data_IF_098102046277
#
_entry.id   IF_098102046277
#
_cell.length_a   1.000
_cell.length_b   1.000
_cell.length_c   1.000
_cell.angle_alpha   90.00
_cell.angle_beta   90.00
_cell.angle_gamma   90.00
#
_symmetry.space_group_name_H-M   'P 1'
#
loop_
_entity.id
_entity.type
_entity.pdbx_description
1 polymer ?
#
# COMPACT_ATOMS: atom_id res chain seq x y z
N UNK A 1 -22.04 13.48 -11.43
CA UNK A 1 -21.46 13.96 -10.61
C UNK A 1 -20.10 12.98 -10.35
N UNK A 2 -19.33 13.87 -9.80
CA UNK A 2 -17.66 13.03 -9.13
C UNK A 2 -17.75 13.19 -7.65
N UNK A 3 -17.70 12.17 -7.10
CA UNK A 3 -17.60 12.09 -5.55
C UNK A 3 -15.87 11.45 -5.07
N UNK A 4 -15.46 12.59 -4.26
CA UNK A 4 -14.19 12.52 -4.04
C UNK A 4 -14.21 12.33 -2.45
N UNK A 5 -13.40 10.97 -1.90
CA UNK A 5 -13.27 11.13 -0.47
C UNK A 5 -11.76 11.44 0.03
N UNK A 6 -11.82 12.33 1.11
CA UNK A 6 -10.76 12.98 1.69
C UNK A 6 -9.98 11.87 3.12
N UNK A 7 -8.87 11.95 2.89
CA UNK A 7 -7.81 11.21 4.10
C UNK A 7 -8.79 11.18 5.21
N UNK A 8 -7.93 10.53 6.04
CA UNK A 8 -8.77 10.43 7.20
C UNK A 8 -7.93 11.41 8.25
N UNK A 9 -8.11 11.77 9.27
CA UNK A 9 -7.03 12.79 10.24
C UNK A 9 -5.91 11.98 10.35
N UNK A 10 -4.45 12.85 10.08
CA UNK A 10 -3.49 12.53 10.14
C UNK A 10 -2.55 13.04 10.96
N UNK A 11 -1.84 12.66 11.90
CA UNK A 11 -1.38 13.09 12.95
C UNK A 11 -0.03 12.52 12.40
N UNK A 12 1.21 13.85 11.97
CA UNK A 12 2.55 12.97 11.75
C UNK A 12 3.46 13.55 11.95
N UNK A 13 4.75 13.15 12.61
CA UNK A 13 5.80 13.73 13.10
C UNK A 13 6.46 12.80 13.99
N UNK A 14 7.55 13.28 14.78
CA UNK A 14 8.10 12.10 15.56
C UNK A 14 7.40 12.53 17.20
N UNK A 15 7.26 11.34 17.65
CA UNK A 15 6.36 11.29 19.21
C UNK A 15 4.63 11.14 18.34
N UNK A 16 4.79 11.49 17.28
CA UNK A 16 2.90 11.30 16.87
C UNK A 16 2.45 9.90 17.42
N UNK A 17 2.96 9.31 17.97
CA UNK A 17 2.62 7.80 18.89
C UNK A 17 2.31 7.93 20.49
N UNK A 18 2.99 9.26 20.78
CA UNK A 18 2.63 9.69 22.39
C UNK A 18 1.46 10.22 22.70
N UNK A 19 0.08 10.72 21.26
CA UNK A 19 -0.79 10.85 21.82
C UNK A 19 -2.04 10.10 21.42
N UNK A 20 -1.27 8.47 21.44
CA UNK A 20 -2.35 7.25 20.97
C UNK A 20 -3.34 7.07 22.46
N UNK A 21 -2.94 6.51 23.42
CA UNK A 21 -4.16 7.02 24.90
C UNK A 21 -5.24 8.16 24.61
N UNK A 22 -4.51 9.25 23.96
CA UNK A 22 -5.83 10.45 23.69
C UNK A 22 -6.52 10.01 22.93
N UNK A 23 -6.48 9.36 21.91
CA UNK A 23 -6.96 9.05 20.35
C UNK A 23 -8.21 8.00 20.94
N UNK A 24 -7.05 7.09 21.61
CA UNK A 24 -8.33 5.61 21.83
C UNK A 24 -9.52 6.34 22.82
N UNK A 25 -9.41 7.26 23.66
CA UNK A 25 -9.94 8.22 24.84
C UNK A 25 -11.24 8.77 23.50
N UNK A 26 -10.82 9.98 22.62
CA UNK A 26 -11.32 10.78 21.67
C UNK A 26 -12.46 10.11 20.93
N UNK A 27 -12.29 8.73 20.58
CA UNK A 27 -12.74 7.94 19.90
C UNK A 27 -13.92 6.95 20.32
N UNK A 28 -13.93 7.43 22.05
CA UNK A 28 -14.85 6.72 23.07
C UNK A 28 -14.11 5.01 23.60
N UNK A 29 -12.86 4.96 23.10
CA UNK A 29 -12.23 3.48 22.80
C UNK A 29 -12.02 3.50 24.73
N UNK A 30 -12.14 2.03 24.98
CA UNK A 30 -11.86 1.89 26.82
C UNK A 30 -11.06 0.35 26.97
N UNK A 31 -10.86 -0.20 25.97
CA UNK A 31 -10.30 -1.44 25.64
C UNK A 31 -9.97 -1.71 23.97
N UNK A 32 -8.88 -0.80 23.80
CA UNK A 32 -8.28 -1.66 21.74
C UNK A 32 -8.16 -3.09 21.52
N UNK A 33 -8.49 -3.65 20.46
CA UNK A 33 -7.74 -4.64 20.02
C UNK A 33 -6.27 -3.68 19.26
N UNK A 34 -5.40 -4.09 19.34
CA UNK A 34 -4.21 -4.09 18.86
C UNK A 34 -3.96 -5.28 17.91
N UNK A 35 -4.08 -4.74 16.50
CA UNK A 35 -3.30 -6.15 15.27
C UNK A 35 -2.44 -5.49 14.92
N UNK A 36 -1.30 -6.85 15.05
CA UNK A 36 0.00 -6.75 14.68
C UNK A 36 0.67 -7.60 14.38
N UNK A 37 2.33 -7.27 13.42
CA UNK A 37 2.82 -8.75 13.28
C UNK A 37 3.90 -9.41 13.80
N UNK A 38 4.51 -10.85 14.04
CA UNK A 38 5.50 -11.11 14.96
C UNK A 38 6.91 -10.42 14.57
N UNK A 39 6.94 -9.51 13.65
CA UNK A 39 8.24 -8.79 12.89
C UNK A 39 8.18 -7.81 13.33
N UNK A 40 7.11 -6.88 13.68
CA UNK A 40 6.95 -6.11 14.59
C UNK A 40 7.30 -6.12 15.90
N UNK A 41 6.68 -7.41 16.87
CA UNK A 41 7.35 -7.45 17.77
C UNK A 41 8.48 -8.03 18.10
N UNK A 42 8.79 -8.66 17.53
CA UNK A 42 10.27 -9.17 17.52
C UNK A 42 11.58 -7.74 17.59
N UNK A 43 11.48 -6.84 16.79
CA UNK A 43 12.05 -5.03 16.39
C UNK A 43 11.74 -4.44 17.52
N UNK A 44 10.69 -4.90 18.80
CA UNK A 44 10.59 -4.00 20.03
C UNK A 44 9.24 -2.73 19.26
N UNK A 45 8.68 -2.70 18.16
CA UNK A 45 8.44 -1.30 17.56
C UNK A 45 6.82 -1.61 18.55
N UNK A 46 6.41 -3.01 18.95
CA UNK A 46 4.89 -3.05 18.99
C UNK A 46 5.40 -2.40 20.59
N UNK A 47 6.41 -2.88 21.22
CA UNK A 47 6.14 -2.62 22.65
C UNK A 47 6.46 -1.02 22.91
N UNK A 48 6.96 -0.10 22.01
CA UNK A 48 7.21 1.02 22.19
C UNK A 48 5.79 1.98 21.87
N UNK A 49 5.56 1.35 20.74
CA UNK A 49 3.92 1.73 20.72
C UNK A 49 2.72 1.78 21.07
N UNK A 50 2.83 0.80 21.68
CA UNK A 50 1.60 0.53 23.09
C UNK A 50 2.20 1.21 24.41
N UNK A 51 3.14 1.62 24.25
CA UNK A 51 3.47 2.13 25.79
C UNK A 51 2.46 3.29 26.42
N UNK A 52 2.01 4.41 25.57
CA UNK A 52 1.02 5.58 25.84
C UNK A 52 -0.19 4.54 26.57
N UNK A 53 -1.01 3.52 25.94
CA UNK A 53 -1.56 2.90 26.40
C UNK A 53 -1.55 2.36 27.79
N UNK A 54 -0.32 1.79 28.06
CA UNK A 54 0.23 0.96 29.28
C UNK A 54 0.18 2.07 30.43
N UNK A 55 0.98 3.52 29.99
CA UNK A 55 0.82 4.96 30.97
C UNK A 55 -0.42 5.51 31.11
N UNK A 56 -1.11 5.10 30.41
CA UNK A 56 -2.65 5.71 30.48
C UNK A 56 -3.89 4.94 31.48
N UNK A 57 -2.92 3.49 31.79
CA UNK A 57 -3.71 2.50 32.27
C UNK A 57 -5.07 1.81 31.63
N UNK A 58 -4.65 1.91 30.02
CA UNK A 58 -5.61 1.53 29.31
C UNK A 58 -5.33 -0.04 28.92
N UNK A 59 -6.31 -1.00 29.66
CA UNK A 59 -6.56 -2.38 29.43
C UNK A 59 -6.37 -2.56 27.61
N UNK A 60 -5.69 -3.52 27.04
CA UNK A 60 -5.86 -3.95 25.33
C UNK A 60 -5.83 -5.41 25.30
N UNK A 61 -6.97 -6.40 24.30
CA UNK A 61 -6.09 -7.34 23.74
C UNK A 61 -5.30 -7.33 23.13
N UNK A 62 -4.02 -8.01 22.40
CA UNK A 62 -2.97 -7.96 21.37
C UNK A 62 -3.15 -9.43 20.57
N UNK A 63 -3.39 -9.25 18.86
CA UNK A 63 -3.33 -10.16 18.17
C UNK A 63 -2.09 -9.99 17.11
N UNK A 64 -1.29 -10.91 17.47
CA UNK A 64 0.10 -10.89 16.68
C UNK A 64 0.27 -11.92 15.67
N UNK A 65 -0.41 -12.12 15.17
CA UNK A 65 -0.70 -13.70 13.79
C UNK A 65 -0.97 -13.35 12.72
N UNK A 66 -0.98 -11.57 12.66
CA UNK A 66 -0.74 -11.77 10.94
C UNK A 66 0.21 -11.79 10.05
N UNK A 67 0.26 -12.59 9.32
CA UNK A 67 1.00 -13.27 8.02
C UNK A 67 1.39 -11.90 7.14
N UNK A 68 2.25 -12.30 6.48
CA UNK A 68 2.67 -11.45 5.64
C UNK A 68 1.65 -12.13 4.38
N UNK A 69 0.70 -11.43 3.41
CA UNK A 69 -0.26 -11.50 2.73
C UNK A 69 -1.38 -12.15 3.62
N UNK A 70 -2.08 -11.20 4.39
CA UNK A 70 -2.72 -11.98 5.84
C UNK A 70 -4.16 -12.98 4.66
N UNK A 71 -4.32 -14.00 5.88
CA UNK A 71 -5.63 -14.81 5.28
C UNK A 71 -7.18 -13.91 5.81
N UNK A 72 -7.95 -15.11 5.00
CA UNK A 72 -9.29 -14.83 6.06
C UNK A 72 -9.44 -15.39 6.92
N UNK A 73 -8.58 -16.79 7.09
CA UNK A 73 -8.86 -17.49 8.49
C UNK A 73 -8.05 -16.65 9.37
N UNK A 74 -6.79 -15.75 9.34
CA UNK A 74 -6.12 -14.57 10.39
C UNK A 74 -6.81 -13.93 10.44
N UNK A 75 -8.08 -13.15 9.41
CA UNK A 75 -8.99 -12.10 10.06
C UNK A 75 -9.80 -12.45 11.20
N UNK A 76 -10.45 -14.20 10.24
CA UNK A 76 -11.81 -14.23 11.39
C UNK A 76 -11.31 -14.93 12.85
N UNK A 77 -9.98 -15.22 13.23
CA UNK A 77 -9.32 -15.49 14.50
C UNK A 77 -9.17 -14.15 15.32
N UNK A 78 -8.87 -12.97 14.80
CA UNK A 78 -8.58 -11.77 15.23
C UNK A 78 -9.76 -11.40 15.50
N UNK A 79 -11.05 -11.38 14.60
CA UNK A 79 -12.28 -10.70 15.08
C UNK A 79 -13.27 -12.11 15.94
N UNK A 80 -12.55 -13.13 16.27
CA UNK A 80 -13.13 -13.66 17.42
C UNK A 80 -12.97 -13.51 18.15
N UNK A 81 -11.06 -13.08 18.26
CA UNK A 81 -10.90 -12.18 19.58
C UNK A 81 -11.43 -10.90 19.76
N UNK A 82 -11.76 -9.97 19.56
CA UNK A 82 -12.21 -9.31 19.65
C UNK A 82 -13.55 -9.25 19.96
N UNK A 83 -14.27 -10.03 19.98
CA UNK A 83 -16.07 -10.38 20.28
C UNK A 83 -15.46 -11.42 21.81
N UNK A 84 -14.58 -12.03 22.21
CA UNK A 84 -14.14 -12.97 23.28
C UNK A 84 -13.41 -11.75 24.48
N UNK A 85 -12.94 -10.72 24.28
CA UNK A 85 -11.96 -9.61 24.57
C UNK A 85 -12.83 -8.89 25.26
N UNK A 86 -14.45 -8.45 24.51
CA UNK A 86 -14.88 -7.07 24.46
C UNK A 86 -14.33 -6.00 24.59
N UNK A 87 -13.57 -5.97 23.17
CA UNK A 87 -12.80 -4.71 22.63
C UNK A 87 -14.04 -3.74 21.96
N UNK A 88 -13.53 -2.65 22.02
CA UNK A 88 -14.07 -1.58 21.23
C UNK A 88 -13.61 -0.64 20.31
N UNK A 89 -12.46 -0.55 20.17
CA UNK A 89 -11.49 0.44 19.29
C UNK A 89 -10.65 -0.98 18.49
N UNK A 90 -10.37 -0.78 17.41
CA UNK A 90 -9.05 -1.13 16.81
C UNK A 90 -8.08 -0.29 16.49
N UNK A 91 -6.43 -1.02 16.32
CA UNK A 91 -5.64 -0.27 16.88
C UNK A 91 -4.44 -1.16 15.69
N UNK A 92 -4.31 -0.76 14.42
CA UNK A 92 -3.28 -1.28 14.04
C UNK A 92 -1.83 -0.66 13.50
N UNK A 93 -1.03 -1.90 14.60
CA UNK A 93 0.38 -1.61 14.33
C UNK A 93 1.39 -2.43 13.38
N UNK A 94 1.60 -1.49 12.50
CA UNK A 94 2.56 -2.04 11.26
C UNK A 94 2.32 -2.22 9.74
N UNK A 95 2.62 -2.89 8.95
CA UNK A 95 2.81 -2.54 7.48
C UNK A 95 1.82 -2.99 7.07
N UNK A 96 1.32 -2.82 5.28
CA UNK A 96 -0.13 -2.92 4.84
C UNK A 96 -0.66 -4.15 5.21
N UNK A 97 -0.18 -5.39 5.25
CA UNK A 97 -0.49 -6.22 5.81
C UNK A 97 -1.45 -6.38 6.91
N UNK A 98 -0.69 -5.70 8.19
CA UNK A 98 -1.56 -5.50 9.06
C UNK A 98 -2.34 -4.52 8.83
N UNK A 99 -2.54 -4.03 8.33
CA UNK A 99 -3.80 -2.71 8.06
C UNK A 99 -4.74 -2.92 7.53
N UNK A 100 -4.24 -4.20 6.75
CA UNK A 100 -5.98 -4.76 5.42
C UNK A 100 -6.44 -5.54 6.40
N UNK A 101 -5.62 -6.66 7.05
CA UNK A 101 -6.26 -7.69 7.73
C UNK A 101 -6.66 -6.79 9.11
N UNK A 102 -6.76 -5.40 9.80
CA UNK A 102 -7.40 -4.90 10.76
C UNK A 102 -8.41 -4.37 9.98
N UNK A 103 -8.71 -3.76 8.70
CA UNK A 103 -9.81 -3.34 8.01
C UNK A 103 -10.62 -4.61 8.18
N UNK A 104 -10.41 -5.79 7.58
CA UNK A 104 -11.15 -7.09 7.36
C UNK A 104 -11.85 -7.41 8.75
N UNK A 105 -10.89 -7.43 9.91
CA UNK A 105 -11.28 -7.89 11.13
C UNK A 105 -12.28 -6.97 11.48
N UNK A 106 -12.33 -6.02 11.22
CA UNK A 106 -13.15 -4.73 11.83
C UNK A 106 -14.60 -4.86 11.14
N UNK A 107 -14.87 -5.31 9.94
CA UNK A 107 -15.91 -5.74 9.27
C UNK A 107 -16.48 -6.82 10.03
N UNK A 108 -15.88 -7.96 10.52
CA UNK A 108 -15.83 -9.60 10.86
C UNK A 108 -16.43 -8.98 12.22
N UNK A 109 -16.36 -7.50 13.03
CA UNK A 109 -16.67 -7.37 14.17
C UNK A 109 -18.26 -7.46 14.69
N UNK A 110 -18.70 -6.87 13.27
CA UNK A 110 -20.25 -6.56 13.27
C UNK A 110 -21.02 -6.83 12.29
N UNK A 111 -20.24 -7.76 11.46
CA UNK A 111 -20.79 -8.61 10.31
C UNK A 111 -20.41 -10.11 10.51
N UNK A 112 -21.36 -11.02 9.72
CA UNK A 112 -21.28 -12.02 9.91
C UNK A 112 -20.35 -12.91 9.22
N UNK A 113 -19.10 -13.98 9.78
CA UNK A 113 -18.08 -14.59 8.63
C UNK A 113 -18.83 -15.45 7.78
N UNK A 114 -18.41 -16.25 6.53
CA UNK A 114 -17.15 -15.96 6.18
C UNK A 114 -16.99 -14.49 5.83
N UNK A 115 -15.60 -14.34 5.68
CA UNK A 115 -15.45 -12.60 4.54
C UNK A 115 -15.82 -12.91 3.36
N UNK A 116 -15.88 -14.13 3.08
CA UNK A 116 -15.94 -14.20 1.20
C UNK A 116 -17.46 -13.08 0.45
N UNK A 117 -18.56 -12.79 1.39
CA UNK A 117 -19.60 -11.96 0.35
C UNK A 117 -19.07 -10.63 0.57
N UNK A 118 -17.82 -10.37 1.42
CA UNK A 118 -17.91 -8.70 1.26
C UNK A 118 -16.64 -8.18 0.39
N UNK A 119 -15.84 -8.79 -0.12
CA UNK A 119 -14.87 -9.13 -1.61
C UNK A 119 -16.08 -8.11 -2.67
N UNK A 120 -14.95 -7.42 -3.77
CA UNK A 120 -15.63 -6.25 -4.57
C UNK A 120 -15.85 -7.41 -5.29
N UNK A 121 -15.39 -8.29 -6.22
CA UNK A 121 -15.82 -9.42 -7.48
C UNK A 121 -17.33 -10.21 -7.23
N UNK A 122 -17.97 -9.82 -5.67
CA UNK A 122 -19.17 -10.44 -5.56
C UNK A 122 -20.05 -9.33 -5.13
N UNK A 123 -20.03 -8.26 -5.17
CA UNK A 123 -20.56 -7.07 -4.85
C UNK A 123 -20.33 -6.69 -3.47
N UNK A 124 -19.55 -6.66 -3.01
CA UNK A 124 -19.50 -6.73 -1.01
C UNK A 124 -19.28 -5.18 -1.16
N UNK A 125 -19.55 -5.01 -1.59
CA UNK A 125 -19.32 -2.72 -1.06
C UNK A 125 -20.62 -2.98 -0.23
N UNK A 126 -21.96 -2.98 -0.89
CA UNK A 126 -23.40 -2.85 -0.60
C UNK A 126 -23.60 -3.47 0.75
N UNK A 127 -22.69 -4.55 1.12
CA UNK A 127 -22.98 -5.38 2.33
C UNK A 127 -22.18 -4.46 3.25
N UNK A 128 -21.26 -3.81 3.30
CA UNK A 128 -21.09 -3.22 4.36
C UNK A 128 -21.64 -2.09 5.10
N UNK A 129 -22.16 -2.37 6.30
CA UNK A 129 -23.20 -1.01 7.22
C UNK A 129 -22.09 -0.50 7.61
N UNK A 130 -22.09 0.94 8.46
CA UNK A 130 -20.90 1.86 8.95
C UNK A 130 -21.31 1.82 10.43
N UNK A 131 -21.78 0.69 10.82
CA UNK A 131 -22.10 0.34 11.92
C UNK A 131 -20.66 0.06 13.43
N UNK A 132 -19.25 -0.07 12.16
CA UNK A 132 -18.42 -0.88 12.56
C UNK A 132 -17.86 0.16 13.40
N UNK A 133 -16.57 -0.33 14.60
CA UNK A 133 -15.40 0.09 15.46
C UNK A 133 -14.98 0.73 14.79
N UNK A 134 -14.56 2.34 15.80
CA UNK A 134 -12.72 3.06 15.42
C UNK A 134 -12.07 2.28 14.96
N UNK A 135 -11.33 2.70 13.79
CA UNK A 135 -9.77 2.52 13.97
C UNK A 135 -9.14 3.30 13.78
N UNK A 136 -7.72 3.11 14.28
CA UNK A 136 -6.65 3.71 14.10
C UNK A 136 -5.29 3.06 13.77
N UNK A 137 -4.49 3.67 12.52
CA UNK A 137 -3.64 2.67 11.90
C UNK A 137 -2.42 3.31 12.60
N UNK A 138 -1.61 2.97 12.64
CA UNK A 138 0.13 3.27 12.99
C UNK A 138 0.88 2.09 12.05
N UNK A 139 1.46 2.92 10.91
CA UNK A 139 2.34 2.32 9.66
C UNK A 139 3.97 2.32 10.01
N UNK A 140 4.30 1.05 10.13
CA UNK A 140 5.88 0.76 10.77
C UNK A 140 6.46 1.15 9.19
N UNK A 141 5.87 1.33 7.76
CA UNK A 141 6.60 0.93 6.48
C UNK A 141 6.22 2.66 5.86
N UNK A 142 6.99 2.72 5.01
CA UNK A 142 6.59 3.82 4.00
C UNK A 142 6.74 3.50 3.01
N UNK A 143 5.29 2.92 2.39
CA UNK A 143 4.99 2.61 1.29
C UNK A 143 3.55 2.09 0.76
N UNK A 144 3.07 1.38 1.60
CA UNK A 144 1.50 1.16 0.72
C UNK A 144 0.34 2.14 0.62
N UNK A 145 1.02 2.87 2.00
CA UNK A 145 -0.13 4.11 2.70
C UNK A 145 -1.78 3.35 3.21
N UNK A 146 -1.76 2.26 3.64
CA UNK A 146 -2.57 1.38 3.81
C UNK A 146 -3.68 2.08 4.97
N UNK A 147 -2.92 2.86 5.67
CA UNK A 147 -3.57 3.59 6.50
C UNK A 147 -4.42 4.36 6.15
N UNK A 148 -4.36 5.26 4.83
CA UNK A 148 -5.48 6.43 4.38
C UNK A 148 -6.15 5.93 3.02
N UNK A 149 -6.28 4.19 2.80
CA UNK A 149 -6.73 3.99 1.59
C UNK A 149 -7.66 2.98 1.72
N UNK A 150 -9.02 2.97 1.03
CA UNK A 150 -10.50 2.36 1.10
C UNK A 150 -10.12 0.72 0.77
N UNK A 151 -9.16 0.06 0.19
CA UNK A 151 -8.81 -0.96 0.52
C UNK A 151 -8.71 -1.77 1.20
N UNK A 152 -8.80 -3.03 1.10
CA UNK A 152 -8.26 -4.36 2.75
C UNK A 152 -7.71 -5.66 1.06
N UNK A 153 -6.35 -5.76 0.80
CA UNK A 153 -6.38 -7.16 0.15
C UNK A 153 -6.01 -8.65 1.16
N UNK A 154 -7.21 -9.24 0.65
CA UNK A 154 -7.36 -10.28 1.73
C UNK A 154 -6.87 -11.95 0.88
N UNK A 155 -6.03 -12.91 1.42
CA UNK A 155 -5.86 -14.11 0.79
C UNK A 155 -7.12 -15.23 0.76
N UNK A 156 -7.83 -15.06 0.33
CA UNK A 156 -8.74 -15.91 0.26
C UNK A 156 -8.58 -17.22 -0.13
N UNK A 157 -8.58 -18.40 1.27
CA UNK A 157 -8.45 -19.53 1.40
C UNK A 157 -9.53 -20.56 1.13
N UNK A 158 -10.53 -20.10 1.01
CA UNK A 158 -12.20 -20.54 1.10
C UNK A 158 -12.04 -21.56 -0.01
N UNK A 159 -11.81 -21.05 -0.72
CA UNK A 159 -11.88 -22.09 -2.30
C UNK A 159 -10.65 -23.21 -2.39
N UNK A 160 -10.64 -24.04 -1.98
CA UNK A 160 -10.37 -25.81 -2.07
C UNK A 160 -10.56 -26.05 -3.42
N UNK A 161 -9.84 -25.28 -4.27
CA UNK A 161 -10.01 -25.73 -5.87
C UNK A 161 -8.07 -25.57 -6.05
N UNK A 162 -7.48 -26.50 -6.90
CA UNK A 162 -5.99 -26.85 -7.46
C UNK A 162 -5.39 -25.74 -7.77
N UNK A 163 -5.99 -24.63 -8.18
CA UNK A 163 -5.94 -23.10 -8.36
C UNK A 163 -5.45 -22.31 -6.86
N UNK A 164 -4.32 -22.44 -6.29
CA UNK A 164 -3.66 -21.53 -5.48
C UNK A 164 -4.98 -20.56 -4.94
N UNK A 165 -4.57 -20.18 -3.61
CA UNK A 165 -5.27 -18.98 -3.01
C UNK A 165 -5.02 -17.66 -3.83
N UNK A 166 -6.30 -17.24 -3.56
CA UNK A 166 -6.53 -15.71 -4.40
C UNK A 166 -6.43 -14.75 -3.25
N UNK A 167 -5.54 -13.63 -3.90
CA UNK A 167 -5.94 -11.72 -3.32
C UNK A 167 -7.16 -11.61 -3.62
N UNK A 168 -8.36 -11.07 -3.33
CA UNK A 168 -8.90 -10.46 -3.17
C UNK A 168 -9.29 -9.22 -2.66
N UNK A 169 -9.57 -8.21 -3.10
CA UNK A 169 -9.79 -6.86 -2.18
C UNK A 169 -11.08 -6.73 -1.92
N UNK A 170 -11.39 -6.21 -0.37
CA UNK A 170 -12.59 -5.52 0.02
C UNK A 170 -12.44 -4.25 0.05
N UNK A 171 -13.11 -3.10 -0.73
CA UNK A 171 -12.97 -1.62 -1.12
C UNK A 171 -14.41 -1.25 -0.86
N UNK A 172 -14.03 -0.49 0.28
CA UNK A 172 -15.66 0.43 1.05
C UNK A 172 -14.62 1.93 1.20
N UNK A 173 -15.54 3.21 1.03
CA UNK A 173 -14.96 4.46 1.75
C UNK A 173 -15.18 4.40 3.13
N UNK A 174 -15.63 3.36 4.01
CA UNK A 174 -16.02 2.96 5.48
C UNK A 174 -14.68 2.04 6.33
N UNK A 175 -13.70 1.48 5.00
CA UNK A 175 -12.39 0.75 5.65
C UNK A 175 -11.69 1.97 5.76
N UNK A 176 -11.47 2.86 5.36
CA UNK A 176 -10.72 4.35 5.82
C UNK A 176 -10.11 4.20 7.62
N UNK A 177 -9.43 4.83 7.87
CA UNK A 177 -9.54 4.90 9.75
C UNK A 177 -9.84 5.77 9.81
N UNK A 178 -9.95 6.15 11.08
CA UNK A 178 -10.53 7.17 12.19
C UNK A 178 -9.31 8.78 12.10
N UNK A 179 -8.33 7.71 12.68
CA UNK A 179 -7.19 8.22 12.66
C UNK A 179 -5.80 7.29 12.07
N UNK A 180 -5.06 8.10 11.58
CA UNK A 180 -3.62 7.85 11.24
C UNK A 180 -2.42 8.29 11.59
N UNK A 181 -1.56 8.00 12.58
CA UNK A 181 -0.21 8.39 13.08
C UNK A 181 0.72 7.82 12.31
N UNK A 182 1.74 8.96 12.48
CA UNK A 182 2.52 8.50 10.97
C UNK A 182 4.23 9.33 11.86
N UNK A 183 4.22 8.30 12.78
CA UNK A 183 5.67 8.68 13.44
C UNK A 183 6.70 7.91 12.88
N UNK A 184 8.02 8.87 12.28
CA UNK A 184 8.63 8.47 11.59
C UNK A 184 9.70 7.35 12.80
N UNK A 185 9.79 7.63 13.98
CA UNK A 185 10.59 7.02 14.98
C UNK A 185 10.24 5.84 14.90
N UNK A 186 9.45 5.35 14.36
CA UNK A 186 8.82 3.67 14.04
C UNK A 186 8.88 2.73 12.89
N UNK A 187 9.77 3.98 12.07
CA UNK A 187 10.33 3.16 11.14
C UNK A 187 11.85 3.54 10.76
N UNK A 188 12.75 3.61 11.53
CA UNK A 188 14.38 4.49 11.93
C UNK A 188 14.84 3.32 11.81
N UNK A 189 14.38 1.72 12.23
CA UNK A 189 15.05 0.64 12.28
C UNK A 189 15.06 -0.28 11.47
N UNK A 190 14.23 -0.13 10.11
CA UNK A 190 13.28 -0.62 8.60
C UNK A 190 14.82 -1.05 7.91
N UNK A 191 15.16 -2.27 7.55
CA UNK A 191 16.45 -2.61 6.80
C UNK A 191 16.17 -1.90 5.60
N UNK A 192 17.09 -1.54 4.82
CA UNK A 192 17.68 -1.16 3.36
C UNK A 192 16.46 -1.85 2.18
N UNK A 193 16.81 -2.88 1.94
CA UNK A 193 16.05 -3.67 1.37
C UNK A 193 14.47 -3.51 1.49
N UNK A 194 13.60 -3.29 2.53
CA UNK A 194 12.56 -3.22 2.83
C UNK A 194 12.02 -1.82 2.49
N UNK A 195 13.19 -0.97 2.96
CA UNK A 195 13.07 0.92 2.83
C UNK A 195 12.80 1.28 1.17
N UNK A 196 13.65 0.21 0.26
CA UNK A 196 14.11 0.34 -1.11
C UNK A 196 12.59 -0.35 -1.72
N UNK A 197 12.24 -1.08 -1.25
CA UNK A 197 11.13 -1.90 -2.04
C UNK A 197 9.33 -1.11 -1.69
N UNK A 198 9.59 -0.97 -0.12
CA UNK A 198 8.12 0.02 0.22
C UNK A 198 8.47 1.51 -0.37
N UNK A 199 9.31 2.31 -0.47
CA UNK A 199 9.83 3.40 -1.26
C UNK A 199 9.61 3.29 -3.10
N UNK A 200 9.64 2.43 -3.66
CA UNK A 200 9.21 2.33 -4.86
C UNK A 200 7.83 2.37 -5.07
N UNK A 201 7.18 1.01 -4.25
CA UNK A 201 5.92 1.24 -4.20
C UNK A 201 5.31 2.29 -3.84
N UNK A 202 5.74 3.03 -2.87
CA UNK A 202 4.71 4.55 -2.86
C UNK A 202 5.13 5.72 -4.09
N UNK A 203 6.29 5.41 -4.69
CA UNK A 203 7.02 5.83 -6.05
C UNK A 203 5.55 5.61 -6.71
N UNK A 204 5.76 4.34 -7.51
CA UNK A 204 4.90 3.34 -8.46
C UNK A 204 3.88 4.16 -8.32
N UNK A 205 2.27 4.52 -6.79
CA UNK A 205 1.44 4.60 -6.43
C UNK A 205 1.31 6.54 -7.29
N UNK A 206 2.45 7.13 -6.68
CA UNK A 206 2.09 8.48 -7.14
C UNK A 206 2.40 8.69 -8.84
N UNK A 207 3.21 7.54 -9.20
CA UNK A 207 3.26 7.54 -10.74
C UNK A 207 2.18 7.37 -11.53
N UNK A 208 1.50 5.60 -11.17
CA UNK A 208 0.34 5.15 -11.85
C UNK A 208 -1.00 6.17 -11.68
N UNK A 209 -0.92 6.93 -10.70
CA UNK A 209 -2.39 7.79 -9.74
C UNK A 209 -2.29 9.10 -10.91
N UNK A 210 -0.95 9.54 -10.97
CA UNK A 210 -0.54 10.63 -12.08
C UNK A 210 -1.44 10.61 -13.70
N UNK A 211 -0.93 9.50 -13.55
CA UNK A 211 -0.92 9.23 -15.80
C UNK A 211 -3.15 8.01 -15.67
N UNK A 212 -3.53 7.53 -14.50
CA UNK A 212 -4.52 7.05 -14.10
C UNK A 212 -5.81 7.99 -15.03
N UNK A 213 -7.33 7.50 -15.93
CA UNK A 213 -7.71 7.80 -16.68
C UNK A 213 -8.61 8.26 -16.29
N UNK A 214 -9.08 8.40 -15.00
CA UNK A 214 -10.05 8.76 -14.36
C UNK A 214 -9.92 9.99 -13.82
N UNK A 215 -10.72 10.85 -14.24
CA UNK A 215 -10.57 12.39 -14.25
C UNK A 215 -10.92 12.85 -11.70
N UNK A 216 -9.88 12.81 -11.49
CA UNK A 216 -9.45 13.35 -10.30
C UNK A 216 -8.65 14.42 -9.95
N UNK A 217 -8.57 15.56 -10.14
CA UNK A 217 -8.03 16.97 -9.99
C UNK A 217 -7.32 17.01 -8.42
N UNK A 218 -8.11 16.46 -7.59
CA UNK A 218 -7.16 16.45 -6.07
C UNK A 218 -6.52 15.15 -6.03
N UNK A 219 -6.59 13.91 -6.56
CA UNK A 219 -5.74 13.24 -6.70
C UNK A 219 -4.26 13.70 -7.73
N UNK A 220 -4.30 14.09 -8.48
CA UNK A 220 -3.12 14.66 -9.29
C UNK A 220 -2.36 15.61 -8.76
N UNK A 221 -3.62 16.43 -8.45
CA UNK A 221 -2.03 17.58 -7.32
C UNK A 221 -1.56 16.84 -5.89
N UNK A 222 -1.92 15.56 -4.95
CA UNK A 222 -1.89 15.23 -4.45
C UNK A 222 -0.56 14.19 -4.61
N UNK A 223 -0.88 13.63 -5.70
CA UNK A 223 0.35 12.68 -6.54
C UNK A 223 1.79 13.03 -6.63
N UNK A 224 1.63 14.05 -7.57
CA UNK A 224 2.94 15.24 -7.85
C UNK A 224 3.47 15.45 -6.64
N UNK A 225 2.90 15.98 -5.90
CA UNK A 225 3.57 16.50 -4.29
C UNK A 225 4.05 15.11 -3.47
N UNK A 226 3.94 14.35 -3.55
CA UNK A 226 3.85 12.83 -3.23
C UNK A 226 5.29 12.14 -4.12
N UNK A 227 5.02 12.48 -5.05
CA UNK A 227 6.62 12.05 -5.95
C UNK A 227 7.67 13.38 -5.71
N UNK A 228 7.37 14.31 -5.54
CA UNK A 228 8.19 15.22 -4.66
C UNK A 228 8.33 15.24 -3.51
N UNK A 229 8.17 14.37 -2.48
CA UNK A 229 8.58 14.24 -1.78
C UNK A 229 9.56 12.74 -1.32
N UNK A 230 8.74 12.36 -1.79
CA UNK A 230 9.69 10.58 -2.12
C UNK A 230 10.67 10.77 -2.60
N UNK A 231 11.10 11.36 -4.09
CA UNK A 231 12.02 11.16 -4.82
C UNK A 231 13.10 12.08 -4.08
N UNK A 232 12.90 13.39 -3.24
CA UNK A 232 13.83 13.76 -2.72
C UNK A 232 14.79 13.09 -1.67
N UNK A 233 13.49 11.99 -0.78
CA UNK A 233 14.20 11.44 0.36
C UNK A 233 14.10 10.22 0.34
N UNK A 234 13.81 8.86 -0.79
CA UNK A 234 14.25 7.62 -0.75
C UNK A 234 15.52 7.56 -0.49
N UNK A 235 16.59 8.16 -1.52
CA UNK A 235 17.83 7.81 -1.26
C UNK A 235 18.74 8.44 0.47
N UNK A 236 18.20 9.04 0.67
CA UNK A 236 18.40 9.34 2.23
C UNK A 236 17.73 8.49 3.52
N UNK A 237 16.63 8.06 3.00
CA UNK A 237 15.70 7.23 4.08
C UNK A 237 16.54 5.43 3.70
N UNK A 238 17.48 5.47 2.48
CA UNK A 238 17.63 4.27 2.08
C UNK A 238 19.42 4.47 2.57
N UNK A 239 19.71 5.15 2.33
CA UNK A 239 21.38 5.39 2.51
C UNK A 239 21.36 5.57 4.41
N UNK A 240 21.06 6.28 5.01
CA UNK A 240 20.65 7.16 6.21
C UNK A 240 19.33 6.97 6.87
N UNK A 241 19.26 5.67 7.12
CA UNK A 241 18.01 4.85 7.84
C UNK A 241 17.82 5.77 9.25
N UNK A 242 18.72 6.23 10.18
CA UNK A 242 18.24 6.85 11.23
C UNK A 242 18.04 8.56 10.78
N UNK A 243 17.81 9.12 9.64
CA UNK A 243 17.37 10.14 9.37
C UNK A 243 15.67 9.89 9.27
N UNK A 244 15.29 10.47 10.43
CA UNK A 244 13.92 10.84 11.22
C UNK A 244 13.27 11.87 10.25
N UNK A 245 14.17 12.80 9.82
CA UNK A 245 13.36 13.79 8.68
C UNK A 245 12.90 12.94 7.53
N UNK A 246 13.84 12.43 6.54
CA UNK A 246 13.98 11.64 5.72
C UNK A 246 12.47 10.60 5.83
N UNK A 247 12.60 9.71 6.61
CA UNK A 247 11.75 8.97 7.14
C UNK A 247 10.19 9.43 7.05
N UNK A 248 9.92 10.91 7.90
CA UNK A 248 9.02 11.33 8.06
C UNK A 248 8.55 12.19 6.86
N UNK A 249 9.17 11.86 5.56
CA UNK A 249 9.26 12.89 4.41
C UNK A 249 8.42 11.45 3.66
N UNK A 250 8.93 10.18 4.09
CA UNK A 250 8.84 8.79 3.13
C UNK A 250 7.46 8.68 3.48
N UNK A 251 7.12 8.62 5.21
CA UNK A 251 5.65 8.33 5.31
C UNK A 251 4.60 8.94 4.69
N UNK A 252 5.11 10.25 4.88
CA UNK A 252 4.18 10.96 4.54
C UNK A 252 3.46 11.28 3.12
N UNK A 253 4.93 11.07 2.50
CA UNK A 253 4.66 10.66 0.88
C UNK A 253 4.29 9.67 0.19
N UNK A 254 3.78 8.69 1.19
CA UNK A 254 3.18 7.44 1.06
C UNK A 254 2.11 7.23 1.32
N UNK A 255 1.73 8.01 1.96
CA UNK A 255 0.53 8.37 2.68
C UNK A 255 -0.38 8.94 1.57
N UNK A 256 0.22 9.86 0.99
CA UNK A 256 -0.14 10.84 0.13
C UNK A 256 -0.21 10.15 -1.42
N UNK A 257 0.59 9.69 -1.55
CA UNK A 257 0.15 8.09 -2.93
C UNK A 257 -0.74 7.26 -2.78
N UNK A 258 -1.02 6.50 -1.89
CA UNK A 258 -2.14 6.30 -1.61
C UNK A 258 -3.46 6.83 -1.64
N UNK A 259 -3.74 8.22 -0.70
CA UNK A 259 -4.56 9.13 -1.42
C UNK A 259 -5.01 9.05 -2.70
N UNK A 260 -3.60 9.55 -3.76
CA UNK A 260 -3.76 9.50 -4.99
C UNK A 260 -4.59 8.18 -6.16
N UNK A 261 -3.78 7.29 -5.53
CA UNK A 261 -4.67 6.21 -6.31
C UNK A 261 -5.96 5.77 -5.82
N UNK A 262 -6.59 6.69 -5.56
CA UNK A 262 -8.30 6.72 -5.95
C UNK A 262 -8.53 7.25 -7.38
N UNK A 263 -7.68 7.79 -7.65
CA UNK A 263 -8.20 7.99 -9.37
C UNK A 263 -7.96 6.67 -10.12
N UNK A 264 -6.71 6.05 -9.52
CA UNK A 264 -6.93 5.01 -10.14
C UNK A 264 -5.74 4.27 -10.38
N UNK A 265 -5.01 3.04 -10.46
CA UNK A 265 -3.71 2.61 -10.84
C UNK A 265 -3.88 1.76 -12.36
N UNK A 266 -2.72 1.06 -12.57
CA UNK A 266 -2.24 0.65 -14.11
C UNK A 266 -1.94 -0.91 -14.37
N UNK A 267 -1.12 -0.75 -15.25
CA UNK A 267 -0.58 -2.28 -15.46
C UNK A 267 0.38 -2.71 -14.39
N UNK A 268 1.40 -1.83 -14.19
CA UNK A 268 2.30 -1.87 -13.14
C UNK A 268 1.48 -2.97 -11.73
N UNK A 269 0.77 -2.47 -11.33
CA UNK A 269 -0.22 -3.21 -10.27
C UNK A 269 -0.97 -4.15 -10.27
N UNK A 270 -1.58 -4.47 -11.87
CA UNK A 270 -2.37 -5.54 -12.23
C UNK A 270 -1.25 -6.63 -12.14
N UNK A 271 -0.26 -6.22 -12.62
CA UNK A 271 0.44 -7.43 -12.98
C UNK A 271 1.35 -7.85 -11.36
N UNK A 272 1.68 -7.01 -10.58
CA UNK A 272 2.17 -7.21 -9.73
C UNK A 272 1.44 -7.87 -8.55
N UNK A 273 -0.09 -7.58 -8.63
CA UNK A 273 -0.92 -8.27 -7.36
C UNK A 273 -0.67 -9.58 -7.76
N UNK A 274 -0.58 -10.22 -9.80
CA UNK A 274 -0.62 -11.65 -9.52
C UNK A 274 0.85 -12.09 -9.52
N UNK A 275 2.16 -11.46 -9.54
CA UNK A 275 3.16 -12.12 -8.84
C UNK A 275 3.30 -12.58 -7.87
N UNK A 276 2.70 -11.83 -6.67
CA UNK A 276 2.60 -11.78 -5.38
C UNK A 276 2.20 -13.24 -4.57
N UNK A 277 1.48 -13.96 -5.71
CA UNK A 277 0.51 -15.00 -5.23
C UNK A 277 1.42 -16.34 -6.56
N UNK A 278 1.82 -15.89 -7.06
CA UNK A 278 2.85 -17.14 -8.47
C UNK A 278 4.04 -17.35 -7.58
N UNK A 279 4.84 -16.20 -7.30
CA UNK A 279 6.58 -16.25 -7.04
C UNK A 279 6.79 -15.41 -5.50
N UNK A 280 7.46 -15.87 -4.59
CA UNK A 280 7.96 -15.16 -3.61
C UNK A 280 8.38 -14.21 -3.80
N UNK A 281 7.89 -12.89 -4.58
CA UNK A 281 8.50 -11.53 -5.06
C UNK A 281 7.64 -10.54 -4.24
N UNK A 282 8.57 -9.84 -3.50
CA UNK A 282 7.57 -8.84 -2.52
C UNK A 282 7.25 -8.11 -3.72
N UNK A 283 5.92 -7.01 -3.12
CA UNK A 283 5.30 -6.54 -4.01
C UNK A 283 6.11 -4.96 -4.67
N UNK A 284 6.19 -4.53 -3.15
CA UNK A 284 7.18 -3.02 -3.82
C UNK A 284 8.71 -3.99 -4.69
N UNK A 285 8.97 -4.88 -4.91
CA UNK A 285 10.39 -5.48 -5.39
C UNK A 285 9.29 -5.21 -7.23
N UNK A 286 8.30 -6.11 -7.37
CA UNK A 286 7.39 -6.70 -8.28
C UNK A 286 7.21 -5.21 -8.65
N UNK A 287 6.77 -4.19 -8.16
CA UNK A 287 6.41 -2.77 -8.77
C UNK A 287 7.70 -2.28 -9.17
N UNK A 288 8.88 -2.14 -8.37
CA UNK A 288 10.16 -1.65 -8.91
C UNK A 288 10.42 -1.83 -10.34
N UNK A 289 10.39 -3.43 -10.40
CA UNK A 289 10.91 -4.23 -11.57
C UNK A 289 10.09 -3.92 -12.80
N UNK A 290 8.59 -3.57 -12.82
CA UNK A 290 7.46 -3.54 -14.05
C UNK A 290 7.65 -2.30 -14.18
N UNK A 291 7.46 -0.96 -13.17
CA UNK A 291 7.57 0.63 -13.49
C UNK A 291 8.03 0.73 -14.50
N UNK A 292 9.67 0.98 -14.80
CA UNK A 292 10.50 1.48 -16.05
C UNK A 292 9.67 0.90 -17.48
N UNK A 293 9.60 -1.06 -17.83
CA UNK A 293 8.91 -1.31 -18.92
C UNK A 293 7.44 -0.42 -19.44
N UNK A 294 6.44 -0.82 -18.41
CA UNK A 294 5.57 0.10 -18.21
C UNK A 294 5.10 1.43 -18.72
N UNK A 295 6.27 2.34 -17.98
CA UNK A 295 6.14 3.78 -18.52
C UNK A 295 6.41 4.13 -20.17
N UNK A 296 7.15 3.03 -20.45
CA UNK A 296 7.72 3.30 -21.69
C UNK A 296 6.74 3.12 -22.62
N UNK A 297 5.96 1.76 -22.81
CA UNK A 297 4.60 1.58 -23.07
C UNK A 297 3.56 2.53 -23.19
N UNK A 298 3.72 2.95 -21.71
CA UNK A 298 2.56 4.49 -21.39
C UNK A 298 2.73 5.85 -22.38
N UNK A 299 4.02 5.87 -22.73
CA UNK A 299 5.15 6.88 -22.83
C UNK A 299 4.17 7.95 -24.29
N UNK A 300 3.79 7.28 -25.57
CA UNK A 300 2.98 8.40 -25.96
C UNK A 300 1.74 8.52 -26.06
N UNK A 301 0.77 7.92 -24.73
CA UNK A 301 -0.58 8.17 -23.77
C UNK A 301 -0.13 8.97 -22.66
N UNK A 302 0.85 9.19 -22.42
CA UNK A 302 1.02 10.17 -21.23
C UNK A 302 2.29 11.15 -21.03
N UNK A 303 2.77 10.83 -22.20
CA UNK A 303 3.84 12.27 -22.33
C UNK A 303 3.92 13.19 -21.35
N UNK A 304 2.98 14.42 -21.22
CA UNK A 304 3.27 15.49 -20.44
C UNK A 304 2.68 15.04 -19.15
N UNK A 305 2.45 14.65 -18.65
CA UNK A 305 2.73 14.14 -17.75
C UNK A 305 3.48 13.27 -16.59
N UNK A 306 4.42 12.49 -17.62
CA UNK A 306 5.94 11.93 -17.76
C UNK A 306 6.61 12.98 -17.42
N UNK A 307 6.45 14.45 -18.19
CA UNK A 307 7.40 15.03 -17.88
C UNK A 307 7.37 15.96 -16.42
N UNK A 308 6.09 16.30 -16.11
CA UNK A 308 5.87 16.87 -14.76
C UNK A 308 6.38 15.30 -13.82
N UNK A 309 5.85 14.62 -13.99
CA UNK A 309 6.71 13.39 -13.30
C UNK A 309 7.81 13.13 -12.99
N UNK A 310 8.81 13.68 -14.07
CA UNK A 310 10.47 13.87 -13.86
C UNK A 310 10.67 15.37 -12.92
N UNK A 311 9.87 16.36 -13.38
CA UNK A 311 10.13 17.16 -12.47
C UNK A 311 10.20 17.20 -10.71
N UNK A 312 9.14 16.64 -10.84
CA UNK A 312 8.64 16.17 -9.07
C UNK A 312 9.98 15.13 -8.64
N UNK A 313 10.07 14.35 -9.29
CA UNK A 313 11.04 12.99 -8.99
C UNK A 313 12.51 14.37 -9.08
N UNK A 314 13.02 15.53 -8.95
CA UNK A 314 13.82 16.65 -9.25
C UNK A 314 14.30 15.98 -10.12
N UNK A 315 14.20 15.47 -11.54
CA UNK A 315 15.01 15.55 -12.80
C UNK A 315 15.19 17.34 -12.99
N UNK A 316 16.21 17.56 -13.43
CA UNK A 316 16.39 19.57 -14.25
C UNK A 316 15.67 18.96 -15.82
N UNK A 317 14.45 19.48 -15.82
CA UNK A 317 13.63 19.56 -17.18
C UNK A 317 14.20 20.65 -17.54
N UNK A 318 14.99 22.08 -17.08
CA UNK A 318 15.01 23.16 -17.53
C UNK A 318 15.17 23.03 -19.21
N UNK A 319 14.40 23.57 -20.21
CA UNK A 319 15.25 23.01 -21.64
C UNK A 319 14.97 22.16 -22.83
N UNK A 320 14.02 21.45 -21.64
CA UNK A 320 13.72 19.85 -22.61
C UNK A 320 12.55 20.04 -23.44
N UNK A 321 11.99 19.05 -24.05
CA UNK A 321 11.14 19.07 -24.86
C UNK A 321 10.21 17.95 -24.01
N UNK A 322 9.21 18.18 -24.19
CA UNK A 322 7.64 17.17 -23.50
C UNK A 322 8.62 16.01 -23.21
N UNK A 323 8.87 15.44 -24.36
CA UNK A 323 9.23 13.94 -24.87
C UNK A 323 10.75 13.80 -24.21
N UNK A 324 11.40 14.69 -23.89
CA UNK A 324 12.82 14.41 -23.28
C UNK A 324 13.14 14.43 -21.92
N UNK A 325 11.73 15.47 -21.16
CA UNK A 325 11.12 15.24 -19.86
C UNK A 325 10.91 14.08 -19.47
N UNK A 326 10.17 13.13 -20.77
CA UNK A 326 9.06 12.30 -19.99
C UNK A 326 9.66 10.94 -19.90
N UNK A 327 10.84 11.02 -20.79
CA UNK A 327 12.13 10.15 -20.85
C UNK A 327 12.83 10.27 -20.01
N UNK A 328 13.20 11.28 -19.71
CA UNK A 328 14.19 11.40 -18.27
C UNK A 328 13.49 11.10 -16.88
N UNK A 329 12.00 11.35 -17.06
CA UNK A 329 11.50 10.19 -16.07
C UNK A 329 11.79 9.09 -15.51
N UNK A 330 11.54 8.04 -16.83
CA UNK A 330 12.05 7.01 -17.37
C UNK A 330 13.61 6.50 -16.32
N UNK A 331 13.82 7.18 -17.15
CA UNK A 331 16.01 7.41 -17.03
C UNK A 331 16.04 7.37 -15.19
N UNK A 332 15.14 7.95 -14.67
CA UNK A 332 15.47 8.49 -13.23
C UNK A 332 15.09 7.52 -12.25
N UNK A 333 13.76 6.44 -12.41
CA UNK A 333 13.31 5.25 -11.90
C UNK A 333 14.16 4.40 -12.30
N UNK A 334 14.82 4.34 -13.37
CA UNK A 334 15.87 3.23 -13.96
C UNK A 334 17.35 3.38 -12.86
N UNK A 335 17.73 4.30 -12.89
CA UNK A 335 18.73 5.02 -12.03
C UNK A 335 18.69 4.80 -10.08
N UNK A 336 17.05 5.11 -9.94
CA UNK A 336 16.67 4.84 -8.38
C UNK A 336 16.58 3.09 -8.05
N UNK A 337 16.31 2.54 -8.94
CA UNK A 337 15.86 1.02 -8.80
C UNK A 337 17.70 0.26 -9.24
N UNK A 338 18.93 0.85 -9.71
CA UNK A 338 20.09 0.79 -9.66
C UNK A 338 20.66 1.09 -8.20
N UNK A 339 20.28 2.19 -8.02
CA UNK A 339 20.82 2.98 -6.32
C UNK A 339 20.58 1.94 -5.20
N UNK A 340 18.96 1.81 -5.42
CA UNK A 340 18.58 0.89 -4.26
C UNK A 340 18.77 -0.41 -4.23
N UNK A 341 19.41 -0.62 -5.71
CA UNK A 341 19.62 -2.61 -5.47
C UNK A 341 18.41 -3.51 -5.92
N UNK A 342 17.33 -2.66 -6.94
CA UNK A 342 16.44 -3.47 -6.90
C UNK A 342 17.11 -4.85 -7.69
N UNK A 343 16.33 -6.12 -7.47
CA UNK A 343 16.98 -6.66 -9.00
C UNK A 343 16.90 -6.43 -10.37
N UNK A 344 17.55 -7.01 -10.84
CA UNK A 344 17.71 -6.67 -12.60
C UNK A 344 16.06 -6.99 -13.28
N UNK A 345 15.30 -8.11 -12.86
CA UNK A 345 14.39 -8.96 -13.72
C UNK A 345 13.43 -10.02 -12.94
N UNK A 346 12.55 -10.16 -12.93
CA UNK A 346 11.67 -11.15 -12.78
C UNK A 346 11.97 -12.62 -12.49
N UNK A 347 13.15 -12.86 -13.39
CA UNK A 347 13.90 -13.94 -13.77
C UNK A 347 14.74 -14.13 -12.29
N UNK A 348 15.74 -13.03 -12.48
CA UNK A 348 16.08 -12.73 -10.82
C UNK A 348 15.71 -12.90 -9.94
N UNK A 349 14.65 -13.00 -9.58
CA UNK A 349 13.63 -13.06 -8.34
C UNK A 349 13.14 -14.85 -8.23
N UNK A 350 13.85 -15.42 -8.78
CA UNK A 350 13.48 -16.65 -9.38
C UNK A 350 12.15 -17.17 -10.36
N UNK A 351 11.47 -16.22 -10.55
CA UNK A 351 9.84 -16.68 -11.24
C UNK A 351 10.38 -17.18 -12.77
N UNK A 352 9.34 -18.90 -12.68
CA UNK A 352 9.62 -19.64 -14.07
C UNK A 352 9.33 -18.83 -15.64
N UNK A 353 9.91 -18.85 -16.39
CA UNK A 353 9.50 -18.06 -18.06
C UNK A 353 8.31 -18.84 -17.88
N UNK A 354 8.15 -19.69 -18.19
CA UNK A 354 6.85 -20.44 -18.31
C UNK A 354 5.48 -19.79 -17.59
N UNK A 355 5.76 -19.21 -16.85
CA UNK A 355 4.64 -18.66 -15.88
C UNK A 355 3.84 -17.38 -16.23
N UNK A 356 4.87 -16.69 -17.20
CA UNK A 356 4.40 -15.07 -18.12
C UNK A 356 3.14 -15.52 -18.57
N UNK A 357 2.58 -16.57 -19.41
CA UNK A 357 1.56 -16.37 -20.59
C UNK A 357 0.09 -16.36 -19.33
N UNK A 358 0.38 -17.29 -18.51
CA UNK A 358 -0.54 -17.80 -17.15
C UNK A 358 -0.51 -16.23 -16.60
N UNK A 359 0.60 -15.58 -15.53
CA UNK A 359 0.26 -14.33 -15.33
C UNK A 359 -0.27 -13.20 -16.48
N UNK A 360 0.09 -13.32 -17.49
CA UNK A 360 -0.43 -11.98 -18.33
C UNK A 360 -2.11 -12.28 -18.37
N UNK A 361 -2.96 -13.27 -19.17
CA UNK A 361 -4.40 -13.45 -18.82
C UNK A 361 -4.26 -13.44 -17.12
N UNK A 362 -4.39 -13.91 -15.97
CA UNK A 362 -4.48 -13.75 -14.47
C UNK A 362 -4.60 -12.11 -14.34
N UNK A 363 -3.52 -11.20 -14.73
CA UNK A 363 -3.29 -9.52 -14.87
C UNK A 363 -4.90 -8.73 -15.55
N UNK A 364 -5.55 -9.56 -16.38
CA UNK A 364 -6.48 -8.87 -16.36
C UNK A 364 -7.67 -9.38 -16.03
N UNK A 365 -7.58 -10.32 -15.31
CA UNK A 365 -8.90 -10.37 -13.76
C UNK A 365 -9.30 -9.09 -13.32
N UNK A 366 -7.32 -8.38 -13.28
CA UNK A 366 -7.15 -7.45 -12.14
C UNK A 366 -8.08 -6.20 -12.01
N UNK A 367 -8.60 -5.43 -11.67
CA UNK A 367 -9.18 -4.02 -12.02
C UNK A 367 -7.93 -3.06 -12.47
N UNK A 368 -7.02 -2.71 -11.86
CA UNK A 368 -5.70 -1.56 -12.21
C UNK A 368 -5.64 -1.40 -13.55
N UNK A 369 -5.70 -1.93 -14.43
CA UNK A 369 -5.28 -1.85 -15.92
C UNK A 369 -6.32 -1.19 -16.32
N UNK A 370 -7.45 -1.07 -16.13
CA UNK A 370 -9.07 -0.03 -16.46
C UNK A 370 -8.73 0.71 -16.44
N UNK A 371 -7.73 1.62 -15.87
CA UNK A 371 -7.36 2.93 -15.45
C UNK A 371 -6.07 3.32 -16.30
N UNK A 372 -5.22 2.84 -17.04
CA UNK A 372 -3.78 2.72 -17.47
C UNK A 372 -4.69 3.71 -18.81
N UNK A 373 -3.36 4.63 -18.53
CA UNK A 373 -3.50 5.61 -19.62
C UNK A 373 -3.52 5.00 -21.76
N UNK A 374 -3.13 4.12 -21.36
CA UNK A 374 -3.11 3.09 -22.44
C UNK A 374 -3.90 2.05 -22.47
N UNK A 375 -4.40 1.87 -22.95
CA UNK A 375 -5.56 0.29 -22.93
C UNK A 375 -4.93 -0.92 -22.94
N UNK A 376 -4.60 -1.88 -22.36
CA UNK A 376 -4.09 -3.20 -22.68
C UNK A 376 -4.65 -4.23 -22.45
N UNK A 377 -4.08 -4.80 -23.35
CA UNK A 377 -4.62 -6.37 -23.84
C UNK A 377 -3.55 -7.72 -23.13
N UNK A 378 -4.16 -8.63 -23.19
CA UNK A 378 -3.16 -9.63 -22.85
C UNK A 378 -2.26 -10.14 -23.50
N UNK A 379 -1.69 -9.71 -24.49
CA UNK A 379 -0.79 -9.51 -25.41
C UNK A 379 0.36 -8.27 -24.69
N UNK A 380 -0.36 -7.32 -24.47
CA UNK A 380 0.60 -6.03 -23.73
C UNK A 380 0.93 -6.44 -22.53
N UNK A 381 0.20 -7.59 -21.81
CA UNK A 381 0.48 -7.75 -20.44
C UNK A 381 1.53 -9.13 -20.43
N UNK A 382 1.59 -9.70 -21.36
CA UNK A 382 2.63 -10.48 -21.66
C UNK A 382 3.51 -10.27 -21.96
N UNK A 383 3.93 -9.22 -23.03
CA UNK A 383 5.29 -8.15 -23.60
C UNK A 383 5.55 -7.79 -22.63
N UNK A 384 5.01 -6.80 -22.01
CA UNK A 384 5.74 -5.87 -20.25
C UNK A 384 6.29 -7.23 -19.48
N UNK A 385 5.89 -8.69 -19.12
CA UNK A 385 6.09 -9.52 -18.33
C UNK A 385 7.35 -10.09 -18.81
N UNK A 386 7.31 -10.09 -20.68
CA UNK A 386 8.89 -10.55 -20.78
C UNK A 386 9.89 -9.56 -21.00
N UNK A 387 9.20 -8.08 -21.07
CA UNK A 387 10.20 -6.98 -20.94
C UNK A 387 11.11 -6.88 -19.55
N UNK A 388 9.92 -7.32 -19.00
CA UNK A 388 10.77 -7.02 -17.19
C UNK A 388 11.48 -8.71 -16.42
N UNK A 389 11.37 -9.46 -17.27
CA UNK A 389 12.19 -10.61 -16.84
C UNK A 389 13.31 -10.41 -17.09
#
# INVERSE_FOLDING_TARGET
>A
MHSYFLPPRIECGEGAIEDLAVHVKHLGGRKPLVVSDAGVRRAGILDKAIAPLEDANIPYADYTEIEPNPTDISTEKGAALWKSAACDVIIAIGGGSVMDAAKAIRILTTHEPPLEPYYVDVGGRERIRDDMPPLICIPTTAGTGSEVSQGAIITDTSRNTTDRWRKRAIVTPLNMSNISLLDPGLTVGMPMPLTAATGMDAITHGIEASVATRYHPISEGVALQALKMLGANIRKAYHHGDDVTARGEMLLGASMGAFAFQKGLGAVHSIAHQLSTEAPIPHGVANAILLPPVMEFNLSYAMDTYAEVAHALGVNTAGMSAEAAARAAIDEIRALNEELQMPKGLGACGLPRERLPKLAADSMLDHCYKSNPRPCTEEDMLALLEAAF
#
